data_IF_539601560917
#
_entry.id   IF_539601560917
#
_cell.length_a   1.000
_cell.length_b   1.000
_cell.length_c   1.000
_cell.angle_alpha   90.00
_cell.angle_beta   90.00
_cell.angle_gamma   90.00
#
_symmetry.space_group_name_H-M   'P 1'
#
loop_
_entity.id
_entity.type
_entity.pdbx_description
1 polymer ?
#
# COMPACT_ATOMS: atom_id res chain seq x y z
N UNK A 1 -63.07 18.81 -28.81
CA UNK A 1 -62.61 17.98 -26.90
C UNK A 1 -62.18 16.84 -26.99
N UNK A 2 -60.62 16.33 -26.89
CA UNK A 2 -59.94 17.01 -26.02
C UNK A 2 -58.36 16.38 -26.62
N UNK A 3 -57.88 16.59 -27.98
CA UNK A 3 -56.74 16.37 -27.93
C UNK A 3 -55.93 16.96 -27.59
N UNK A 4 -55.57 18.36 -27.31
CA UNK A 4 -55.17 19.35 -26.84
C UNK A 4 -55.10 19.23 -25.12
N UNK A 5 -55.88 18.51 -24.99
CA UNK A 5 -55.30 18.48 -23.13
C UNK A 5 -54.35 17.13 -23.28
N UNK A 6 -55.04 16.35 -24.17
CA UNK A 6 -53.91 15.16 -24.01
C UNK A 6 -52.52 14.79 -24.18
N UNK A 7 -51.76 16.29 -25.26
CA UNK A 7 -50.97 16.49 -25.42
C UNK A 7 -49.73 17.27 -23.88
N UNK A 8 -51.11 18.26 -23.52
CA UNK A 8 -50.30 19.09 -22.64
C UNK A 8 -50.09 17.76 -21.16
N UNK A 9 -50.82 17.08 -21.30
CA UNK A 9 -50.24 16.35 -20.12
C UNK A 9 -49.36 15.14 -20.39
N UNK A 10 -49.56 14.63 -21.60
CA UNK A 10 -48.27 13.80 -21.95
C UNK A 10 -46.70 15.00 -22.16
N UNK A 11 -46.77 16.26 -22.00
CA UNK A 11 -45.65 16.98 -22.11
C UNK A 11 -45.39 17.32 -20.38
N UNK A 12 -46.42 17.71 -19.88
CA UNK A 12 -46.26 17.44 -18.54
C UNK A 12 -45.18 16.04 -17.40
N UNK A 13 -46.20 15.22 -17.71
CA UNK A 13 -45.24 13.51 -17.29
C UNK A 13 -43.77 13.24 -17.82
N UNK A 14 -43.52 13.63 -19.26
CA UNK A 14 -42.47 13.61 -19.98
C UNK A 14 -41.29 14.79 -18.94
N UNK A 15 -42.07 16.23 -18.90
CA UNK A 15 -41.08 17.57 -18.71
C UNK A 15 -40.69 16.69 -17.03
N UNK A 16 -41.60 16.21 -16.16
CA UNK A 16 -41.38 16.17 -14.67
C UNK A 16 -40.93 15.11 -14.57
N UNK A 17 -41.24 13.64 -15.41
CA UNK A 17 -39.89 12.76 -15.55
C UNK A 17 -38.56 12.68 -15.41
N UNK A 18 -38.20 13.80 -16.70
CA UNK A 18 -37.09 14.42 -17.05
C UNK A 18 -36.71 15.18 -15.94
N UNK A 19 -37.09 15.85 -15.37
CA UNK A 19 -36.54 16.99 -14.16
C UNK A 19 -36.14 16.04 -12.78
N UNK A 20 -37.14 14.81 -12.30
CA UNK A 20 -36.52 14.37 -11.52
C UNK A 20 -35.67 13.28 -11.87
N UNK A 21 -35.34 12.89 -13.36
CA UNK A 21 -34.22 11.73 -13.00
C UNK A 21 -32.50 12.93 -12.97
N UNK A 22 -32.69 14.32 -13.95
CA UNK A 22 -31.58 15.01 -13.42
C UNK A 22 -31.49 15.30 -12.00
N UNK A 23 -32.24 15.18 -11.08
CA UNK A 23 -32.35 15.64 -10.09
C UNK A 23 -31.87 14.17 -9.06
N UNK A 24 -32.21 13.18 -9.58
CA UNK A 24 -31.14 11.90 -9.20
C UNK A 24 -30.21 11.60 -9.24
N UNK A 25 -30.10 12.17 -10.93
CA UNK A 25 -28.21 12.22 -11.27
C UNK A 25 -27.75 13.01 -10.22
N UNK A 26 -28.14 14.43 -10.42
CA UNK A 26 -27.19 15.49 -9.21
C UNK A 26 -27.55 15.22 -8.12
N UNK A 27 -27.90 14.74 -7.49
CA UNK A 27 -27.87 13.80 -6.02
C UNK A 27 -27.24 12.80 -5.93
N UNK A 28 -26.80 11.48 -6.79
CA UNK A 28 -25.78 10.91 -7.01
C UNK A 28 -24.59 11.03 -7.30
N UNK A 29 -24.08 12.11 -8.13
CA UNK A 29 -23.26 12.97 -8.48
C UNK A 29 -23.04 13.62 -6.60
N UNK A 30 -23.72 14.39 -6.22
CA UNK A 30 -23.27 14.39 -5.07
C UNK A 30 -22.90 14.06 -3.93
N UNK A 31 -23.71 12.83 -3.86
CA UNK A 31 -23.19 11.88 -2.49
C UNK A 31 -22.30 10.90 -3.32
N UNK A 32 -22.24 10.78 -4.42
CA UNK A 32 -20.30 10.56 -4.56
C UNK A 32 -19.36 11.37 -4.56
N UNK A 33 -19.59 12.86 -4.70
CA UNK A 33 -18.48 13.80 -4.82
C UNK A 33 -18.25 13.50 -3.17
N UNK A 34 -19.20 13.44 -2.07
CA UNK A 34 -19.23 13.19 -0.77
C UNK A 34 -18.79 12.00 -0.07
N UNK A 35 -18.75 11.05 -0.81
CA UNK A 35 -18.57 9.66 -0.23
C UNK A 35 -17.21 8.95 -1.28
N UNK A 36 -17.10 9.33 -2.47
CA UNK A 36 -15.83 8.83 -2.63
C UNK A 36 -14.92 10.24 -2.41
N UNK A 37 -14.12 10.51 -1.04
CA UNK A 37 -13.16 11.14 -0.62
C UNK A 37 -12.26 11.13 -2.02
N UNK A 38 -11.26 12.46 -2.42
CA UNK A 38 -10.08 12.58 -3.20
C UNK A 38 -9.43 11.21 -2.90
N UNK A 39 -9.31 10.28 -3.96
CA UNK A 39 -8.61 8.92 -4.09
C UNK A 39 -7.18 9.16 -3.83
N UNK A 40 -6.65 8.26 -2.77
CA UNK A 40 -5.09 7.97 -2.20
C UNK A 40 -4.82 6.89 -2.93
N UNK A 41 -4.24 5.85 -3.52
CA UNK A 41 -3.60 5.26 -4.70
C UNK A 41 -2.64 6.02 -5.51
N UNK A 42 -1.31 5.35 -5.64
CA UNK A 42 -0.40 5.74 -6.74
C UNK A 42 -0.70 4.92 -8.35
N UNK A 43 -0.72 6.29 -9.54
CA UNK A 43 -1.02 5.73 -10.39
C UNK A 43 -0.06 4.71 -11.17
N UNK A 44 -0.68 3.65 -11.82
CA UNK A 44 0.34 2.57 -12.29
C UNK A 44 -0.25 2.89 -13.76
N UNK A 45 1.09 2.93 -14.78
CA UNK A 45 0.89 2.17 -15.89
C UNK A 45 1.36 0.59 -16.96
N UNK A 46 1.03 0.27 -17.42
CA UNK A 46 0.91 -0.91 -17.73
C UNK A 46 1.68 -1.01 -19.27
N UNK A 47 2.78 -2.09 -19.40
CA UNK A 47 3.42 -2.10 -21.05
C UNK A 47 2.99 -3.43 -21.56
N UNK A 48 2.70 -3.59 -22.56
CA UNK A 48 2.04 -4.47 -23.48
C UNK A 48 3.09 -5.35 -24.00
N UNK A 49 3.66 -6.95 -23.92
CA UNK A 49 4.50 -7.88 -24.68
C UNK A 49 5.40 -8.09 -24.20
N UNK A 50 6.11 -9.09 -25.08
CA UNK A 50 7.23 -9.83 -24.12
C UNK A 50 8.56 -8.84 -25.35
N UNK A 51 8.11 -8.24 -26.28
CA UNK A 51 9.25 -7.54 -27.20
C UNK A 51 9.48 -6.06 -25.66
N UNK A 52 10.99 -5.93 -26.37
CA UNK A 52 11.77 -4.61 -25.83
C UNK A 52 10.97 -3.51 -25.93
N UNK A 53 11.34 -3.12 -24.66
CA UNK A 53 10.78 -1.76 -23.68
C UNK A 53 11.07 -0.93 -24.74
N UNK A 54 10.25 -0.49 -25.79
CA UNK A 54 9.98 0.35 -26.55
C UNK A 54 8.34 0.90 -26.80
N UNK A 55 8.06 2.42 -26.56
CA UNK A 55 7.29 3.07 -26.29
C UNK A 55 6.39 2.98 -24.94
N UNK A 56 6.55 3.30 -23.99
CA UNK A 56 5.95 4.20 -23.08
C UNK A 56 6.31 5.43 -23.54
N UNK A 57 5.18 6.35 -23.88
CA UNK A 57 5.64 7.56 -24.96
C UNK A 57 5.79 8.72 -24.06
N UNK A 58 5.85 8.59 -22.51
CA UNK A 58 6.76 9.29 -21.86
C UNK A 58 7.15 8.62 -20.99
N UNK A 59 8.68 8.34 -20.88
CA UNK A 59 9.54 8.03 -19.68
C UNK A 59 9.32 7.78 -18.74
N UNK A 60 9.03 7.15 -17.58
CA UNK A 60 9.05 7.19 -15.98
C UNK A 60 9.98 8.43 -15.83
N UNK A 61 9.92 9.51 -14.87
CA UNK A 61 10.49 9.97 -14.33
C UNK A 61 10.91 9.62 -12.94
N UNK A 62 12.82 9.27 -12.38
CA UNK A 62 13.28 9.60 -11.79
C UNK A 62 14.07 10.59 -11.21
N UNK A 63 13.55 10.48 -9.69
CA UNK A 63 14.61 11.42 -8.48
C UNK A 63 14.94 10.99 -7.55
N UNK A 64 16.14 11.29 -6.89
CA UNK A 64 16.67 10.60 -5.58
C UNK A 64 16.48 11.65 -4.35
N UNK A 65 16.87 11.19 -3.43
CA UNK A 65 16.57 11.64 -2.19
C UNK A 65 18.70 12.03 -1.38
N UNK A 66 18.44 12.83 -0.55
CA UNK A 66 19.55 12.61 0.33
C UNK A 66 19.75 11.29 1.00
N UNK A 67 21.30 10.73 0.73
CA UNK A 67 21.62 9.32 1.38
C UNK A 67 21.21 9.52 2.75
N UNK A 68 20.34 8.31 3.01
CA UNK A 68 20.49 8.00 4.81
C UNK A 68 21.50 7.24 5.09
N UNK A 69 22.28 7.35 6.29
CA UNK A 69 23.31 6.47 6.56
C UNK A 69 22.78 5.76 7.89
N UNK A 70 23.10 3.90 8.04
CA UNK A 70 22.74 3.05 8.26
C UNK A 70 24.00 2.94 9.37
N UNK A 71 22.96 2.95 10.84
CA UNK A 71 24.20 2.90 11.79
C UNK A 71 24.92 1.32 12.23
N UNK A 72 26.43 1.09 12.21
CA UNK A 72 27.08 0.69 12.33
C UNK A 72 26.86 -0.48 10.74
N UNK A 73 26.66 -0.09 9.66
CA UNK A 73 26.71 -0.17 8.56
C UNK A 73 27.75 0.32 7.88
N UNK A 74 28.24 -0.50 6.68
CA UNK A 74 28.80 0.59 5.58
C UNK A 74 28.25 1.03 4.50
N UNK A 75 26.55 1.01 4.86
CA UNK A 75 25.47 1.18 3.59
C UNK A 75 24.93 2.54 4.43
N UNK A 76 24.89 3.20 2.60
CA UNK A 76 24.03 4.25 2.79
C UNK A 76 22.72 4.07 1.85
N UNK A 77 21.33 3.97 2.00
CA UNK A 77 20.22 4.18 1.56
C UNK A 77 19.60 5.33 0.74
N UNK A 78 19.53 5.08 -0.27
CA UNK A 78 19.23 5.98 -1.56
C UNK A 78 17.94 6.34 -2.08
N UNK A 79 16.86 6.76 -1.67
CA UNK A 79 15.36 6.84 -1.71
C UNK A 79 15.16 6.74 -3.34
N UNK A 80 14.87 6.20 -4.20
CA UNK A 80 14.36 6.82 -5.79
C UNK A 80 12.81 6.95 -5.56
N UNK A 81 12.51 8.26 -6.36
CA UNK A 81 11.11 8.68 -6.26
C UNK A 81 10.36 8.72 -7.64
N UNK A 82 9.41 8.28 -7.65
CA UNK A 82 8.84 7.93 -9.02
C UNK A 82 7.97 8.45 -9.60
N UNK A 83 6.99 9.27 -10.60
CA UNK A 83 5.89 9.84 -10.54
C UNK A 83 4.66 8.56 -11.11
N UNK A 84 5.49 7.68 -11.46
CA UNK A 84 4.41 6.38 -12.04
C UNK A 84 5.29 5.22 -11.97
N UNK A 85 4.44 4.14 -11.12
CA UNK A 85 4.69 2.86 -10.98
C UNK A 85 4.45 2.20 -12.23
N UNK A 86 5.45 1.43 -12.97
CA UNK A 86 5.15 0.36 -14.24
C UNK A 86 5.77 -0.72 -13.98
N UNK A 87 4.18 -1.64 -13.69
CA UNK A 87 4.49 -3.23 -13.44
C UNK A 87 4.32 -4.04 -14.73
N UNK A 88 4.38 -5.32 -14.29
CA UNK A 88 4.07 -6.38 -15.52
C UNK A 88 2.61 -6.79 -15.44
N UNK A 89 1.84 -6.55 -16.11
CA UNK A 89 0.53 -7.30 -16.37
C UNK A 89 -0.51 -6.36 -17.44
N UNK A 90 -1.05 -6.64 -17.53
CA UNK A 90 -1.62 -6.13 -18.65
C UNK A 90 -2.97 -4.67 -18.31
N UNK A 91 -3.13 -4.02 -19.73
CA UNK A 91 -3.53 -2.60 -19.80
C UNK A 91 -4.63 -2.33 -18.49
N UNK A 92 -4.28 -1.02 -17.80
CA UNK A 92 -4.93 0.13 -17.59
C UNK A 92 -4.75 1.43 -17.69
N UNK A 93 -5.50 2.27 -17.99
CA UNK A 93 -5.18 3.65 -18.26
C UNK A 93 -4.93 4.31 -16.80
N UNK A 94 -4.23 5.55 -16.56
CA UNK A 94 -4.18 5.89 -15.60
C UNK A 94 -4.62 7.77 -15.63
N UNK A 95 -6.00 8.13 -14.38
CA UNK A 95 -6.03 9.68 -14.44
C UNK A 95 -5.74 9.99 -13.09
N UNK A 96 -5.15 11.01 -12.97
CA UNK A 96 -5.37 12.36 -11.71
C UNK A 96 -5.47 12.01 -10.37
N UNK A 97 -4.39 12.12 -9.58
CA UNK A 97 -4.72 12.43 -7.96
C UNK A 97 -4.35 13.39 -6.90
N UNK A 98 -5.28 13.72 -6.28
CA UNK A 98 -4.78 15.28 -4.95
C UNK A 98 -4.97 14.09 -3.97
N UNK A 99 -3.78 14.58 -2.77
CA UNK A 99 -3.69 14.17 -1.44
C UNK A 99 -4.70 14.23 -0.30
N UNK A 100 -4.89 13.21 0.55
CA UNK A 100 -4.31 13.92 1.90
C UNK A 100 -4.18 12.41 2.68
N UNK A 101 -4.23 12.92 3.66
CA UNK A 101 -3.05 11.75 4.91
C UNK A 101 -4.08 10.03 5.36
N UNK A 102 -2.39 9.86 5.73
CA UNK A 102 -2.76 8.71 7.05
C UNK A 102 -0.85 9.49 7.47
N UNK A 103 -1.00 9.65 9.56
CA UNK A 103 -0.28 10.45 9.83
C UNK A 103 1.15 9.70 10.40
N UNK A 104 1.73 9.45 9.56
CA UNK A 104 3.32 9.00 9.28
C UNK A 104 4.14 10.24 8.66
N UNK A 105 5.35 10.57 9.34
CA UNK A 105 6.10 11.17 8.28
C UNK A 105 6.50 11.08 7.19
N UNK A 106 6.08 10.99 5.77
CA UNK A 106 5.83 10.51 4.73
C UNK A 106 7.43 9.70 4.20
N UNK A 107 7.29 8.69 3.89
CA UNK A 107 8.68 8.61 3.15
C UNK A 107 9.42 9.43 1.60
N UNK A 108 8.51 10.08 1.33
CA UNK A 108 8.65 10.95 0.73
C UNK A 108 8.75 12.60 1.09
N UNK A 109 8.84 12.81 2.59
CA UNK A 109 9.42 14.14 2.94
C UNK A 109 10.62 14.69 2.92
N UNK A 110 10.97 15.41 2.09
CA UNK A 110 12.33 16.20 1.84
C UNK A 110 13.30 15.22 0.69
N UNK A 111 11.91 14.88 -0.03
CA UNK A 111 12.28 13.98 -1.08
C UNK A 111 11.00 14.26 -2.29
N UNK A 112 11.34 14.84 -3.37
CA UNK A 112 10.86 15.11 -4.26
C UNK A 112 10.68 16.11 -5.26
N UNK A 113 10.58 15.61 -6.52
CA UNK A 113 11.05 17.42 -7.66
C UNK A 113 10.92 18.35 -7.10
N UNK A 114 11.30 19.50 -7.30
CA UNK A 114 11.27 20.54 -7.01
C UNK A 114 9.77 21.11 -7.77
N UNK A 115 9.02 21.77 -7.13
CA UNK A 115 7.72 22.28 -7.69
C UNK A 115 6.55 21.04 -8.70
N UNK A 116 6.65 19.91 -8.65
CA UNK A 116 6.01 19.48 -9.32
C UNK A 116 4.40 19.16 -9.10
N UNK A 117 4.02 19.41 -7.61
CA UNK A 117 2.38 19.35 -7.33
C UNK A 117 2.02 18.15 -7.69
N UNK A 118 2.94 16.85 -8.09
CA UNK A 118 2.02 16.07 -8.32
C UNK A 118 2.55 14.86 -7.44
N UNK A 119 1.69 13.45 -7.24
CA UNK A 119 2.15 12.80 -5.96
C UNK A 119 2.72 11.63 -6.42
N UNK A 120 3.95 11.37 -5.90
CA UNK A 120 5.15 10.98 -5.71
C UNK A 120 5.27 9.26 -4.80
N UNK A 121 5.95 8.38 -5.77
CA UNK A 121 5.74 6.97 -4.89
C UNK A 121 7.60 6.79 -4.65
N UNK A 122 7.79 6.13 -3.66
CA UNK A 122 9.06 5.34 -3.41
C UNK A 122 9.19 4.01 -4.30
N UNK A 123 9.71 4.45 -5.51
CA UNK A 123 9.91 2.68 -6.53
C UNK A 123 10.61 2.22 -6.54
N UNK A 124 11.99 2.21 -5.69
CA UNK A 124 13.04 1.76 -5.44
C UNK A 124 13.86 2.43 -4.43
N UNK A 125 14.86 1.52 -3.47
CA UNK A 125 15.85 1.60 -3.07
C UNK A 125 17.34 1.95 -3.43
N UNK A 126 18.67 2.30 -3.62
CA UNK A 126 19.72 2.22 -3.93
C UNK A 126 20.54 1.63 -2.36
N UNK A 127 21.35 1.00 -2.41
CA UNK A 127 22.18 0.60 -1.59
C UNK A 127 23.23 1.15 -1.61
N UNK A 128 24.01 2.10 -1.11
CA UNK A 128 25.22 2.56 -1.75
C UNK A 128 26.68 2.08 -0.60
N UNK A 129 27.19 1.53 -0.93
CA UNK A 129 28.35 1.48 0.06
C UNK A 129 29.49 2.42 0.18
N UNK A 130 29.39 2.84 1.42
CA UNK A 130 30.51 4.27 1.63
C UNK A 130 32.13 3.96 1.47
N UNK A 131 32.77 2.58 1.55
CA UNK A 131 34.32 2.52 1.81
C UNK A 131 34.35 2.42 0.21
N UNK A 132 33.67 1.65 -0.68
CA UNK A 132 33.87 1.54 -2.11
C UNK A 132 33.34 2.43 -3.28
N UNK A 133 32.14 3.29 -2.96
CA UNK A 133 31.52 4.01 -3.84
C UNK A 133 30.43 3.04 -4.32
N UNK A 134 30.04 1.89 -4.28
CA UNK A 134 29.38 1.03 -5.45
C UNK A 134 28.12 1.18 -4.99
N UNK A 135 27.06 1.63 -5.97
CA UNK A 135 25.75 1.60 -5.64
C UNK A 135 24.93 0.50 -6.44
N UNK A 136 24.03 -0.22 -5.63
CA UNK A 136 23.07 -0.54 -6.23
C UNK A 136 21.52 -0.68 -6.26
N UNK A 137 20.73 -1.18 -6.95
CA UNK A 137 19.42 -1.23 -6.16
C UNK A 137 18.90 -2.21 -5.15
N UNK A 138 18.67 -2.08 -4.47
CA UNK A 138 17.78 -3.47 -3.32
C UNK A 138 16.94 -4.28 -4.18
N UNK A 139 15.49 -3.18 -5.14
CA UNK A 139 14.92 -4.24 -5.24
C UNK A 139 15.11 -4.65 -6.88
N UNK A 140 14.88 -5.49 -7.79
CA UNK A 140 14.94 -5.97 -9.43
C UNK A 140 13.60 -5.70 -9.49
N UNK A 141 13.24 -4.56 -9.58
CA UNK A 141 11.81 -4.35 -9.91
C UNK A 141 11.20 -3.28 -9.56
N UNK A 142 10.34 -2.26 -10.18
CA UNK A 142 9.97 -1.20 -9.29
C UNK A 142 8.51 -1.44 -8.96
N UNK A 143 8.33 -1.22 -7.66
CA UNK A 143 7.65 -1.10 -6.48
C UNK A 143 7.06 -0.16 -5.94
N UNK A 144 6.08 0.02 -5.51
CA UNK A 144 5.17 1.18 -4.18
C UNK A 144 6.07 0.70 -2.73
N UNK A 145 6.95 1.48 -2.64
CA UNK A 145 7.26 1.62 -0.84
C UNK A 145 6.62 2.07 -0.07
N UNK A 146 5.68 1.27 0.71
CA UNK A 146 4.55 2.21 1.46
C UNK A 146 5.59 2.53 2.78
N UNK A 147 6.21 1.55 3.31
CA UNK A 147 6.84 1.44 4.55
C UNK A 147 8.52 0.60 4.27
N UNK A 148 9.86 2.03 5.07
CA UNK A 148 10.81 1.49 5.02
C UNK A 148 11.05 1.83 6.42
N UNK A 149 11.71 0.75 7.28
CA UNK A 149 12.32 0.99 8.39
C UNK A 149 13.58 0.91 8.62
N UNK A 150 14.74 0.96 9.32
CA UNK A 150 15.94 0.78 9.46
C UNK A 150 16.19 1.03 10.71
N UNK A 151 17.60 0.22 11.17
CA UNK A 151 17.94 0.77 12.42
C UNK A 151 18.77 1.81 13.32
N UNK A 152 17.76 2.13 13.67
CA UNK A 152 17.72 3.60 14.69
C UNK A 152 19.18 3.82 15.37
N UNK A 153 20.05 4.59 15.64
CA UNK A 153 21.49 4.81 16.22
C UNK A 153 20.82 4.34 17.30
N UNK A 154 22.65 3.87 18.28
CA UNK A 154 22.51 3.72 19.96
C UNK A 154 22.32 4.83 20.69
N UNK A 155 22.16 6.32 20.23
CA UNK A 155 21.21 6.97 21.17
C UNK A 155 19.88 7.03 21.30
N UNK A 156 19.29 6.60 20.20
CA UNK A 156 17.80 6.78 20.65
C UNK A 156 17.18 5.32 20.38
N UNK A 157 17.67 4.56 20.62
CA UNK A 157 17.34 3.02 21.59
C UNK A 157 17.00 2.97 22.98
N UNK A 158 16.93 3.90 23.12
CA UNK A 158 16.56 3.97 24.64
C UNK A 158 15.49 3.14 25.19
N UNK A 159 14.61 3.29 24.61
CA UNK A 159 13.60 1.85 24.30
C UNK A 159 14.29 0.56 23.53
N UNK A 160 13.66 -0.39 24.56
CA UNK A 160 13.87 -2.25 24.16
C UNK A 160 12.97 -2.52 22.94
N UNK A 161 12.16 -1.38 22.54
CA UNK A 161 11.13 -1.74 21.59
C UNK A 161 11.82 -1.16 19.79
N UNK A 162 13.09 -0.94 19.81
CA UNK A 162 13.41 -0.39 18.85
C UNK A 162 14.03 -1.36 17.44
N UNK A 163 13.04 -1.34 16.89
CA UNK A 163 12.85 -1.72 15.42
C UNK A 163 13.13 -0.99 14.41
N UNK A 164 14.16 -1.71 13.22
CA UNK A 164 14.05 -3.55 12.96
C UNK A 164 15.54 -2.99 14.11
N UNK A 165 15.78 -4.51 14.35
CA UNK A 165 17.38 -4.61 15.09
C UNK A 165 18.42 -4.50 14.15
N UNK A 166 19.54 -4.04 14.60
CA UNK A 166 21.17 -3.75 13.44
C UNK A 166 21.14 -4.92 12.50
N UNK A 167 21.28 -4.75 11.29
CA UNK A 167 21.87 -5.15 10.15
C UNK A 167 20.18 -5.78 9.16
N UNK A 168 19.45 -5.08 10.14
CA UNK A 168 17.57 -5.69 9.39
C UNK A 168 17.10 -4.23 8.93
N UNK A 169 16.41 -4.69 7.39
CA UNK A 169 15.13 -3.56 7.30
C UNK A 169 14.18 -4.44 7.20
N UNK A 170 13.03 -3.40 7.13
CA UNK A 170 11.45 -3.59 7.00
C UNK A 170 11.14 -3.02 5.99
N UNK A 171 10.15 -3.77 5.52
CA UNK A 171 9.43 -2.91 4.09
C UNK A 171 8.22 -3.69 4.20
N UNK A 172 7.03 -2.66 3.96
CA UNK A 172 5.65 -2.91 3.35
C UNK A 172 5.51 -2.73 1.34
N UNK A 173 5.29 -3.24 0.75
CA UNK A 173 5.69 -2.89 -0.70
C UNK A 173 4.47 -3.74 -1.54
N UNK A 174 4.45 -3.00 -2.02
CA UNK A 174 2.99 -3.45 -3.15
C UNK A 174 3.64 -3.62 -4.43
N UNK A 175 4.12 -4.77 -5.47
CA UNK A 175 4.52 -5.20 -6.36
C UNK A 175 3.43 -5.13 -7.92
N UNK A 176 2.50 -4.79 -7.60
CA UNK A 176 1.27 -4.77 -8.54
C UNK A 176 0.13 -4.07 -7.54
N UNK A 177 -0.50 -3.45 -8.94
CA UNK A 177 -2.57 -3.64 -8.89
C UNK A 177 -2.78 -4.54 -8.36
N UNK A 178 -2.90 -5.16 -7.07
CA UNK A 178 -3.85 -6.74 -7.04
C UNK A 178 -4.67 -6.65 -7.26
N UNK A 179 -5.78 -5.94 -7.12
CA UNK A 179 -7.42 -5.87 -7.12
C UNK A 179 -7.93 -5.34 -8.54
N UNK A 180 -6.69 -4.41 -9.18
CA UNK A 180 -6.83 -4.64 -10.80
C UNK A 180 -7.72 -2.64 -11.12
N UNK A 181 -7.95 -2.51 -10.49
CA UNK A 181 -8.28 -0.57 -10.19
C UNK A 181 -7.53 0.15 -11.09
N UNK A 182 -6.74 -0.05 -11.52
CA UNK A 182 -5.67 1.13 -12.27
C UNK A 182 -4.42 2.06 -11.52
N UNK A 183 -5.19 1.72 -9.63
CA UNK A 183 -3.57 2.21 -8.60
C UNK A 183 -3.50 1.42 -7.68
N UNK A 184 -2.69 1.61 -6.88
CA UNK A 184 -1.90 0.97 -6.50
C UNK A 184 -2.15 1.63 -4.64
N UNK A 185 -3.10 1.15 -3.71
CA UNK A 185 -3.56 1.73 -2.53
C UNK A 185 -4.10 0.81 -1.15
N UNK A 186 -4.55 1.06 -0.16
CA UNK A 186 -4.85 0.23 0.71
C UNK A 186 -5.87 -1.35 0.55
N UNK A 187 -6.00 -1.26 -0.90
CA UNK A 187 -6.82 -2.65 -0.82
C UNK A 187 -6.14 -3.44 -1.25
N UNK A 188 -4.96 -2.96 -1.42
CA UNK A 188 -3.50 -3.79 -2.67
C UNK A 188 -2.64 -4.65 -1.38
N UNK A 189 -2.26 -5.56 -2.09
CA UNK A 189 -0.88 -6.31 -1.78
C UNK A 189 0.18 -6.16 -1.09
N UNK A 190 0.33 -5.35 -0.24
CA UNK A 190 1.28 -4.43 0.63
C UNK A 190 2.05 -5.20 1.70
N UNK A 191 2.35 -6.75 1.12
CA UNK A 191 3.49 -7.52 1.90
C UNK A 191 4.52 -6.86 2.67
N UNK A 192 4.58 -7.32 3.76
CA UNK A 192 5.63 -7.13 4.11
C UNK A 192 6.98 -8.17 4.25
N UNK A 193 8.25 -7.40 4.57
CA UNK A 193 9.66 -7.90 4.15
C UNK A 193 10.26 -8.09 5.18
N UNK A 194 11.28 -8.39 4.79
CA UNK A 194 12.20 -8.27 5.90
C UNK A 194 14.08 -8.77 5.03
N UNK A 195 14.75 -7.74 4.50
CA UNK A 195 16.37 -7.74 4.05
C UNK A 195 17.55 -7.52 4.75
N UNK A 196 18.54 -7.84 4.28
CA UNK A 196 19.85 -7.54 5.16
C UNK A 196 19.67 -5.62 4.87
N UNK A 197 20.80 -4.87 5.51
CA UNK A 197 20.89 -3.40 5.11
C UNK A 197 21.09 -2.77 3.68
N UNK A 198 21.84 -3.97 3.03
CA UNK A 198 22.29 -4.05 1.78
C UNK A 198 20.66 -4.71 0.58
N UNK A 199 19.87 -5.20 1.16
CA UNK A 199 18.30 -5.62 0.09
C UNK A 199 19.27 -7.41 -0.27
N UNK A 200 20.00 -7.84 0.14
CA UNK A 200 20.29 -9.09 0.80
C UNK A 200 19.21 -9.92 1.76
N UNK A 201 19.36 -11.31 0.97
CA UNK A 201 18.19 -11.68 2.40
C UNK A 201 16.81 -11.77 2.22
N UNK A 202 16.01 -11.07 1.21
CA UNK A 202 15.12 -10.50 0.52
C UNK A 202 13.99 -10.95 0.94
N UNK A 203 13.20 -11.32 1.96
CA UNK A 203 11.97 -12.60 2.09
C UNK A 203 10.83 -11.75 2.73
N UNK A 204 9.59 -11.91 1.90
CA UNK A 204 8.31 -11.90 2.60
C UNK A 204 8.23 -12.36 4.19
N UNK A 205 7.49 -12.05 5.04
CA UNK A 205 6.75 -12.43 5.92
C UNK A 205 5.49 -11.84 6.46
N UNK A 206 5.19 -12.15 4.92
CA UNK A 206 3.23 -12.14 5.20
C UNK A 206 2.66 -13.68 4.74
N UNK A 207 1.70 -13.91 4.77
CA UNK A 207 1.06 -14.93 3.78
C UNK A 207 -0.07 -14.41 2.75
N UNK A 208 -0.13 -14.99 1.85
CA UNK A 208 -0.88 -14.13 0.82
C UNK A 208 -1.06 -13.12 0.01
N UNK A 209 -2.18 -12.58 -0.22
CA UNK A 209 -2.35 -11.22 -0.28
C UNK A 209 -3.09 -10.27 1.16
N UNK A 210 -1.71 -9.58 1.34
CA UNK A 210 -2.04 -9.58 2.69
C UNK A 210 -1.41 -7.69 3.14
N UNK A 211 -2.23 -7.26 3.92
CA UNK A 211 -1.07 -5.53 4.96
C UNK A 211 -1.15 -5.87 5.84
N UNK A 212 -0.14 -5.30 6.88
CA UNK A 212 -0.16 -4.63 8.19
C UNK A 212 -0.73 -4.12 8.71
N UNK A 213 -1.46 -4.13 9.76
CA UNK A 213 -2.12 -3.43 10.39
C UNK A 213 -1.63 -2.69 11.56
N UNK A 214 -0.55 -3.26 12.38
CA UNK A 214 0.12 -3.15 13.34
C UNK A 214 1.02 -4.00 13.61
N UNK A 215 2.00 -3.72 14.47
CA UNK A 215 3.55 -4.48 14.45
C UNK A 215 3.65 -4.33 16.03
N UNK A 216 4.69 -5.18 16.72
CA UNK A 216 4.92 -5.09 18.09
C UNK A 216 5.99 -5.87 17.78
N UNK A 217 7.33 -5.57 18.42
CA UNK A 217 8.73 -6.28 18.50
C UNK A 217 9.59 -6.51 19.80
N UNK A 218 9.25 -7.53 19.95
CA UNK A 218 9.93 -8.47 20.87
C UNK A 218 11.64 -8.82 20.78
N UNK A 219 12.31 -7.83 21.30
CA UNK A 219 13.11 -8.04 20.97
C UNK A 219 14.06 -9.35 21.51
N UNK A 220 14.00 -9.24 22.63
CA UNK A 220 14.47 -10.58 23.86
C UNK A 220 14.35 -11.56 23.07
N UNK A 221 13.03 -11.75 22.77
CA UNK A 221 13.02 -13.24 21.42
C UNK A 221 13.22 -13.21 20.32
N UNK A 222 13.57 -11.85 19.44
CA UNK A 222 14.07 -12.02 18.19
C UNK A 222 12.61 -12.06 17.62
N UNK A 223 11.48 -11.52 17.80
CA UNK A 223 10.08 -11.86 17.55
C UNK A 223 9.10 -10.67 16.90
N UNK A 224 8.52 -10.34 15.48
CA UNK A 224 7.90 -9.38 15.40
C UNK A 224 6.96 -9.99 15.47
N UNK A 225 5.33 -9.36 15.98
CA UNK A 225 4.45 -10.23 16.10
C UNK A 225 3.49 -8.77 15.17
N UNK A 226 2.51 -9.57 14.02
CA UNK A 226 2.02 -8.61 12.92
C UNK A 226 0.52 -8.96 13.18
N UNK A 227 -0.48 -7.84 13.41
CA UNK A 227 -1.53 -7.93 13.22
C UNK A 227 -1.83 -7.85 11.37
N UNK A 228 -2.15 -8.51 10.92
CA UNK A 228 -2.58 -8.58 9.13
C UNK A 228 -3.94 -8.80 9.08
N UNK A 229 -4.68 -7.80 7.86
CA UNK A 229 -5.77 -8.15 6.89
C UNK A 229 -4.91 -9.04 5.81
N UNK A 230 -5.65 -10.06 5.60
CA UNK A 230 -5.54 -11.28 4.19
C UNK A 230 -7.02 -11.41 3.85
N UNK A 231 -6.54 -11.40 2.58
CA UNK A 231 -7.89 -12.27 1.37
C UNK A 231 -8.19 -13.61 1.74
N UNK A 232 -9.37 -13.43 2.23
CA UNK A 232 -10.89 -14.19 2.02
C UNK A 232 -11.87 -14.53 1.31
N UNK A 233 -12.10 -13.39 0.76
CA UNK A 233 -13.70 -13.21 -0.25
C UNK A 233 -13.06 -13.50 -1.23
N UNK A 234 -11.99 -13.58 -1.91
CA UNK A 234 -11.67 -14.38 -3.32
C UNK A 234 -11.74 -13.20 -4.37
N UNK A 235 -12.00 -12.17 -3.61
CA UNK A 235 -12.34 -10.65 -4.41
C UNK A 235 -11.51 -10.17 -5.06
N UNK A 236 -9.93 -10.20 -4.45
CA UNK A 236 -8.85 -9.76 -4.84
C UNK A 236 -8.20 -8.52 -4.27
N UNK A 237 -9.23 -7.55 -3.53
CA UNK A 237 -9.55 -6.27 -2.77
C UNK A 237 -9.51 -6.21 -1.26
N UNK A 238 -8.59 -5.96 -0.70
CA UNK A 238 -8.10 -6.17 1.31
C UNK A 238 -9.08 -4.92 1.99
N UNK A 239 -9.91 -5.44 2.37
CA UNK A 239 -11.59 -4.92 2.70
C UNK A 239 -11.39 -5.30 4.24
N UNK A 240 -12.93 -4.92 4.77
CA UNK A 240 -13.05 -5.14 6.26
C UNK A 240 -14.05 -6.25 6.08
N UNK A 241 -14.53 -6.78 4.98
CA UNK A 241 -14.80 -8.46 4.76
C UNK A 241 -13.71 -9.40 5.27
N UNK A 242 -12.65 -9.06 4.83
CA UNK A 242 -11.34 -9.88 4.77
C UNK A 242 -11.08 -10.03 6.41
N UNK A 243 -10.22 -11.33 6.54
CA UNK A 243 -9.91 -12.34 7.52
C UNK A 243 -8.87 -11.30 8.50
N UNK A 244 -8.77 -11.01 9.83
CA UNK A 244 -7.55 -10.36 10.45
C UNK A 244 -6.86 -11.27 10.98
N UNK A 245 -5.40 -11.74 11.41
CA UNK A 245 -4.80 -12.79 12.15
C UNK A 245 -3.64 -12.57 12.73
N UNK A 246 -3.11 -12.52 13.80
CA UNK A 246 -2.09 -12.02 14.58
C UNK A 246 -1.03 -13.22 14.29
N UNK A 247 0.24 -12.94 13.19
CA UNK A 247 1.12 -13.93 13.20
C UNK A 247 2.60 -13.70 14.05
N UNK A 248 3.33 -14.86 14.10
CA UNK A 248 4.56 -14.34 14.85
C UNK A 248 5.65 -14.85 13.71
N UNK A 249 6.37 -14.08 13.07
CA UNK A 249 7.38 -13.76 12.66
C UNK A 249 8.82 -13.80 13.39
N UNK A 250 10.24 -14.78 12.80
CA UNK A 250 10.76 -14.70 13.51
C UNK A 250 12.18 -13.93 12.53
N UNK A 251 12.77 -12.68 13.52
CA UNK A 251 13.29 -11.45 12.76
C UNK A 251 14.63 -12.35 11.76
N UNK A 252 15.60 -12.94 12.43
CA UNK A 252 16.65 -13.32 11.83
C UNK A 252 16.61 -14.22 10.90
N UNK A 253 15.73 -15.14 11.08
CA UNK A 253 15.39 -16.35 10.51
C UNK A 253 14.21 -15.49 9.15
N UNK A 254 13.59 -14.75 8.94
CA UNK A 254 13.11 -13.86 7.96
C UNK A 254 11.45 -15.20 7.65
N UNK A 255 11.10 -15.44 8.88
CA UNK A 255 10.45 -16.49 8.55
C UNK A 255 8.94 -16.50 9.31
N UNK A 256 7.87 -16.55 8.64
CA UNK A 256 6.53 -17.38 9.57
C UNK A 256 6.50 -18.23 10.16
N UNK A 257 6.71 -18.17 11.93
CA UNK A 257 7.08 -19.09 12.73
C UNK A 257 5.47 -19.75 13.16
N UNK A 258 4.09 -19.08 12.78
CA UNK A 258 3.07 -19.64 13.14
C UNK A 258 1.98 -18.54 13.18
N UNK A 259 0.49 -18.48 13.02
CA UNK A 259 -0.77 -17.49 13.41
C UNK A 259 -0.99 -17.95 14.44
N UNK A 260 -0.94 -16.93 15.85
CA UNK A 260 -1.04 -16.72 16.80
C UNK A 260 -2.01 -17.16 17.09
N UNK A 261 -3.96 -16.19 16.78
CA UNK A 261 -4.96 -16.20 16.62
C UNK A 261 -5.40 -15.75 14.90
N UNK A 262 -6.35 -16.14 14.55
CA UNK A 262 -7.36 -16.00 13.68
C UNK A 262 -8.80 -15.27 14.18
N UNK A 263 -9.27 -14.30 12.84
CA UNK A 263 -10.11 -13.73 13.38
C UNK A 263 -12.11 -15.04 13.51
N UNK A 264 -11.83 -16.21 13.24
CA UNK A 264 -12.36 -17.61 13.55
C UNK A 264 -12.52 -18.13 14.47
N UNK A 265 -10.83 -18.07 15.01
CA UNK A 265 -10.30 -18.88 16.23
C UNK A 265 -10.78 -17.99 17.44
N UNK A 266 -10.51 -17.00 17.39
CA UNK A 266 -11.42 -15.53 18.45
C UNK A 266 -12.23 -15.26 18.47
N UNK A 267 -13.44 -15.83 17.73
CA UNK A 267 -14.65 -16.15 17.95
C UNK A 267 -14.82 -17.02 18.21
N UNK A 268 -14.74 -18.31 17.84
CA UNK A 268 -14.59 -19.68 18.73
C UNK A 268 -14.29 -19.35 20.20
N UNK A 269 -12.99 -19.04 20.80
CA UNK A 269 -13.03 -18.75 22.40
C UNK A 269 -13.84 -17.62 22.65
N UNK A 270 -14.08 -16.86 22.08
CA UNK A 270 -15.16 -15.63 22.40
C UNK A 270 -16.26 -15.95 22.70
N UNK A 271 -16.90 -16.77 22.22
CA UNK A 271 -18.43 -17.72 22.29
C UNK A 271 -18.45 -18.19 23.57
N UNK A 272 -17.27 -19.22 23.36
CA UNK A 272 -17.13 -19.88 24.77
C UNK A 272 -17.69 -19.35 26.07
N UNK A 273 -16.81 -17.89 26.31
CA UNK A 273 -16.93 -17.57 27.59
C UNK A 273 -18.12 -16.32 27.28
N UNK A 274 -18.97 -16.10 26.26
CA UNK A 274 -20.47 -15.63 26.36
C UNK A 274 -21.09 -16.67 26.75
N UNK A 275 -21.07 -17.71 26.32
CA UNK A 275 -22.17 -19.31 26.56
C UNK A 275 -22.44 -19.40 28.55
N UNK A 276 -19.97 -19.05 28.95
CA UNK A 276 -20.44 -19.27 30.61
C UNK A 276 -21.51 -18.10 31.31
N UNK A 277 -21.39 -17.00 30.80
CA UNK A 277 -21.78 -15.87 31.27
C UNK A 277 -23.52 -15.62 31.49
N UNK A 278 -24.18 -16.44 30.89
CA UNK A 278 -25.67 -16.97 30.32
C UNK A 278 -26.33 -17.78 31.25
N UNK A 279 -25.58 -18.71 31.59
CA UNK A 279 -25.35 -19.99 32.70
C UNK A 279 -25.72 -18.80 34.38
#
# INVERSE_FOLDING_TARGET
MKLEKYNQIIWAVIGSGTILLVAIGVVIALVSALFFGRDRGVPVEVVEGEGTVERATAGTRHDFCIPISIPDSPYQLIRVTVDRVVVKGGAVAAKGFSSSNYDEAPLTRGCGYSGSGETQAIGNILARHTGTGQIRPILQQNAVIHTLEYPSGRAERTDRRAFPPSGVLYWEIAFADSNGDGRIDEHDDFGAYLSDVDGRNFKRITPGASRVLEKVYDEPRGTLYLKILYETTGDKSLDRQDGTALIEVNVQRREIVRTVVNREQLRGLLRTVEMSQTR
#
